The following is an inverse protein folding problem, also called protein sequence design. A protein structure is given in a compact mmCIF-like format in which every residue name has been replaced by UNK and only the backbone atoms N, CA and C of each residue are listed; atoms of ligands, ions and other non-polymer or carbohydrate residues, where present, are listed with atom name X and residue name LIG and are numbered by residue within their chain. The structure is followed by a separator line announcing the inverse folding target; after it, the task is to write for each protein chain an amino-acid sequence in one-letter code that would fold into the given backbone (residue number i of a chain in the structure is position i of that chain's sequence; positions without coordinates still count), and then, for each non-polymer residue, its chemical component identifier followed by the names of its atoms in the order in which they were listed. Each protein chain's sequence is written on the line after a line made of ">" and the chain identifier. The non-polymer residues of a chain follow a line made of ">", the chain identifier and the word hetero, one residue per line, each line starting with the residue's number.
data_IF_471124462336
#
_entry.id   IF_471124462336
#
_cell.length_a   1.000
_cell.length_b   1.000
_cell.length_c   1.000
_cell.angle_alpha   90.00
_cell.angle_beta   90.00
_cell.angle_gamma   90.00
#
_symmetry.space_group_name_H-M   'P 1'
#
loop_
_entity.id
_entity.type
_entity.pdbx_description
1 polymer ?
#
# COMPACT_ATOMS: atom_id res chain seq x y z
N UNK A 1 -8.16 -14.11 -8.49
CA UNK A 1 -7.08 -13.67 -8.26
C UNK A 1 -5.68 -14.78 -8.08
N UNK A 2 -5.33 -14.74 -7.01
CA UNK A 2 -4.38 -15.65 -6.79
C UNK A 2 -4.34 -16.70 -6.20
N UNK A 3 -5.33 -17.66 -7.72
CA UNK A 3 -5.42 -18.99 -6.85
C UNK A 3 -4.24 -20.20 -7.06
N UNK A 4 -3.53 -19.96 -7.81
CA UNK A 4 -2.32 -20.68 -7.86
C UNK A 4 -1.24 -20.67 -6.00
N UNK A 5 -1.16 -19.14 -5.68
CA UNK A 5 -0.87 -19.33 -4.42
C UNK A 5 -1.51 -19.64 -2.86
N UNK A 6 -3.29 -19.65 -3.33
CA UNK A 6 -3.80 -20.14 -2.46
C UNK A 6 -3.46 -21.71 -2.82
N UNK A 7 -3.42 -22.33 -3.46
CA UNK A 7 -3.69 -23.93 -3.95
C UNK A 7 -1.72 -23.88 -3.02
N UNK A 8 -0.86 -23.51 -3.48
CA UNK A 8 0.51 -23.53 -2.43
C UNK A 8 0.12 -23.32 -1.14
N UNK A 9 -0.71 -22.05 -0.65
CA UNK A 9 -0.76 -22.25 0.57
C UNK A 9 -1.23 -23.67 1.67
N UNK A 10 -2.86 -24.31 0.80
CA UNK A 10 -3.21 -25.09 1.30
C UNK A 10 -2.06 -26.51 1.35
N UNK A 11 -1.73 -26.42 0.07
CA UNK A 11 -0.53 -27.48 0.22
C UNK A 11 0.14 -28.22 1.54
N UNK A 12 0.74 -26.46 1.62
CA UNK A 12 1.49 -26.35 2.85
C UNK A 12 0.54 -26.68 4.39
N UNK A 13 -0.47 -26.54 4.37
CA UNK A 13 -1.77 -26.81 5.35
C UNK A 13 -1.69 -28.00 5.30
N UNK A 14 -2.42 -28.90 4.05
CA UNK A 14 -3.10 -30.20 4.20
C UNK A 14 -1.50 -31.19 4.49
N UNK A 15 -0.86 -30.67 4.05
CA UNK A 15 0.41 -31.43 3.90
C UNK A 15 1.40 -31.12 4.27
N UNK A 16 1.65 -30.93 5.62
CA UNK A 16 2.86 -30.29 5.91
C UNK A 16 4.56 -30.86 5.73
N UNK A 17 4.44 -31.94 4.88
CA UNK A 17 5.69 -32.47 4.09
C UNK A 17 6.90 -33.45 5.53
N UNK A 18 7.72 -33.35 4.99
CA UNK A 18 8.99 -33.31 6.53
C UNK A 18 9.41 -32.53 7.49
N UNK A 19 8.70 -31.51 7.92
CA UNK A 19 8.58 -30.22 8.72
C UNK A 19 7.87 -31.40 9.99
N UNK A 20 9.26 -31.36 10.96
CA UNK A 20 9.09 -31.80 12.40
C UNK A 20 7.88 -30.85 13.15
N UNK A 21 7.57 -30.12 12.88
CA UNK A 21 6.55 -29.12 13.48
C UNK A 21 5.65 -28.50 12.40
N UNK A 22 4.86 -28.11 12.32
CA UNK A 22 4.01 -27.82 11.11
C UNK A 22 4.28 -26.12 10.86
N UNK A 23 4.59 -26.09 9.47
CA UNK A 23 5.59 -24.97 9.21
C UNK A 23 4.46 -23.86 9.56
N UNK A 24 5.34 -22.64 9.98
CA UNK A 24 5.02 -21.15 9.54
C UNK A 24 4.85 -20.69 8.57
N UNK A 25 3.83 -19.78 8.11
CA UNK A 25 3.77 -19.03 6.87
C UNK A 25 3.96 -17.31 6.98
N UNK A 26 4.66 -17.11 6.45
CA UNK A 26 4.34 -15.89 5.80
C UNK A 26 3.68 -15.37 4.44
N UNK A 27 2.95 -14.49 4.70
CA UNK A 27 2.08 -13.89 3.23
C UNK A 27 2.64 -12.30 3.52
N UNK A 28 2.75 -11.92 1.93
CA UNK A 28 3.61 -10.20 1.81
C UNK A 28 3.09 -10.20 0.77
N UNK A 29 2.58 -8.93 1.07
CA UNK A 29 2.14 -7.98 -0.26
C UNK A 29 2.10 -6.42 0.24
N UNK A 30 2.18 -5.48 -1.06
CA UNK A 30 1.72 -4.37 -0.60
C UNK A 30 0.96 -3.42 -0.20
N UNK A 31 -0.26 -4.21 0.13
CA UNK A 31 -1.77 -3.40 0.69
C UNK A 31 -2.35 -4.91 1.36
N UNK A 32 -2.94 -4.56 2.02
CA UNK A 32 -3.85 -4.69 2.84
C UNK A 32 -5.01 -5.32 2.34
N UNK A 33 -5.61 -5.39 1.17
CA UNK A 33 -6.56 -5.87 0.64
C UNK A 33 -6.11 -7.18 -0.20
N UNK A 34 -5.46 -7.48 -0.54
CA UNK A 34 -4.60 -8.61 -1.61
C UNK A 34 -4.57 -9.76 -0.37
N UNK A 35 -3.69 -9.07 1.19
CA UNK A 35 -3.93 -10.18 2.17
C UNK A 35 -5.10 -10.64 2.59
N UNK A 36 -5.72 -9.68 3.01
CA UNK A 36 -7.36 -10.01 2.96
C UNK A 36 -8.00 -11.35 2.32
N UNK A 37 -7.92 -11.11 0.82
CA UNK A 37 -8.25 -11.81 0.00
C UNK A 37 -8.21 -13.13 0.25
N UNK A 38 -6.53 -13.36 0.84
CA UNK A 38 -5.86 -14.29 0.08
C UNK A 38 -6.24 -15.41 1.77
N UNK A 39 -6.58 -14.66 2.75
CA UNK A 39 -6.68 -15.24 4.42
C UNK A 39 -7.98 -15.58 4.30
N UNK A 40 -9.25 -14.56 3.69
CA UNK A 40 -10.37 -15.31 3.75
C UNK A 40 -10.41 -16.48 2.66
N UNK A 41 -9.94 -16.04 1.62
CA UNK A 41 -9.93 -17.75 0.93
C UNK A 41 -9.53 -19.05 1.48
N UNK A 42 -8.18 -18.70 2.19
CA UNK A 42 -7.74 -19.83 2.89
C UNK A 42 -8.92 -20.10 3.77
N UNK A 43 -8.85 -19.35 4.49
CA UNK A 43 -10.01 -19.74 6.06
C UNK A 43 -11.50 -20.18 5.28
N UNK A 44 -11.29 -20.24 4.72
CA UNK A 44 -13.12 -20.60 3.72
C UNK A 44 -12.72 -22.05 3.58
N UNK A 45 -11.34 -22.11 2.84
CA UNK A 45 -11.35 -24.07 2.63
C UNK A 45 -10.32 -24.72 3.66
N UNK A 46 -9.93 -23.78 4.55
CA UNK A 46 -9.41 -24.67 6.03
C UNK A 46 -11.03 -25.65 6.52
N UNK A 47 -10.84 -26.90 6.33
CA UNK A 47 -11.95 -27.90 7.09
C UNK A 47 -12.04 -27.95 8.97
N UNK A 48 -10.43 -27.32 9.21
CA UNK A 48 -10.14 -27.45 10.92
C UNK A 48 -10.89 -25.96 11.68
N UNK A 49 -10.86 -25.81 12.59
CA UNK A 49 -11.09 -24.33 13.08
C UNK A 49 -9.63 -23.70 12.88
N UNK A 50 -10.19 -22.35 12.27
CA UNK A 50 -9.54 -21.47 12.08
C UNK A 50 -9.47 -20.10 13.44
N UNK A 51 -8.55 -19.87 13.96
CA UNK A 51 -8.75 -18.72 14.39
C UNK A 51 -7.84 -17.35 13.92
N UNK A 52 -8.53 -16.11 13.66
CA UNK A 52 -8.14 -14.55 13.20
C UNK A 52 -7.79 -13.69 14.19
N UNK A 53 -6.47 -13.20 14.18
CA UNK A 53 -6.26 -12.34 15.28
C UNK A 53 -5.38 -11.17 13.98
N UNK A 54 -5.99 -9.89 13.86
CA UNK A 54 -5.98 -8.67 13.21
C UNK A 54 -5.19 -7.59 14.41
N UNK A 55 -4.14 -7.45 14.09
CA UNK A 55 -2.92 -6.29 15.02
C UNK A 55 -3.11 -5.00 14.64
N UNK A 56 -3.96 -4.57 13.74
CA UNK A 56 -4.30 -3.55 13.42
C UNK A 56 -5.20 -2.65 13.84
N UNK A 57 -5.81 -3.27 15.09
CA UNK A 57 -7.04 -2.73 15.91
C UNK A 57 -6.26 -2.03 17.27
N UNK A 58 -6.96 -2.52 18.43
CA UNK A 58 -6.48 -2.24 19.47
C UNK A 58 -5.38 -2.60 20.09
N UNK A 59 -4.37 -1.68 20.70
CA UNK A 59 -3.43 -1.99 21.57
C UNK A 59 -3.09 -3.57 21.77
N UNK A 60 -2.21 -4.29 20.82
CA UNK A 60 -1.73 -5.65 21.72
C UNK A 60 -0.95 -5.53 23.17
N UNK A 61 -1.52 -6.71 23.68
CA UNK A 61 -0.24 -6.33 24.77
C UNK A 61 0.70 -7.68 24.95
N UNK A 62 1.74 -7.86 25.91
CA UNK A 62 2.20 -9.15 26.26
C UNK A 62 1.57 -10.19 26.56
N UNK A 63 0.61 -10.19 27.91
CA UNK A 63 -0.22 -10.94 27.97
C UNK A 63 -1.20 -11.58 27.38
N UNK A 64 -1.67 -11.18 26.13
CA UNK A 64 -2.73 -11.78 24.97
C UNK A 64 -1.48 -12.38 24.05
N UNK A 65 -0.37 -12.00 24.18
CA UNK A 65 0.36 -12.68 23.25
C UNK A 65 0.75 -13.63 23.64
N UNK A 66 1.03 -14.21 24.68
CA UNK A 66 0.75 -15.35 25.55
C UNK A 66 0.47 -16.27 25.53
N UNK A 67 -1.04 -15.92 25.59
CA UNK A 67 -2.00 -16.93 25.32
C UNK A 67 -2.66 -17.01 23.80
N UNK A 68 -2.00 -16.50 23.13
CA UNK A 68 -2.66 -16.22 21.74
C UNK A 68 -2.83 -18.31 20.94
N UNK A 69 -2.07 -18.96 21.26
CA UNK A 69 -1.77 -20.24 20.24
C UNK A 69 -2.38 -21.21 21.57
N UNK A 70 -3.40 -21.18 22.43
CA UNK A 70 -3.73 -22.30 23.44
C UNK A 70 -4.51 -23.12 22.67
N UNK A 71 -5.64 -22.75 21.71
CA UNK A 71 -6.31 -24.06 21.23
C UNK A 71 -5.53 -24.48 20.11
N UNK A 72 -6.44 -25.63 19.97
CA UNK A 72 -6.35 -26.51 18.48
C UNK A 72 -6.70 -25.66 17.40
N UNK A 73 -6.18 -25.14 16.66
CA UNK A 73 -6.50 -24.23 15.76
C UNK A 73 -5.18 -23.77 14.46
N UNK A 74 -5.99 -24.05 13.83
CA UNK A 74 -4.79 -22.69 12.63
C UNK A 74 -5.46 -21.36 12.82
N UNK A 75 -4.22 -20.51 13.13
CA UNK A 75 -4.08 -19.55 13.60
C UNK A 75 -3.63 -18.47 12.15
N UNK A 76 -4.81 -17.53 12.02
CA UNK A 76 -4.46 -16.67 10.52
C UNK A 76 -3.88 -15.36 11.65
N UNK A 77 -2.85 -15.03 11.86
CA UNK A 77 -2.63 -13.61 12.57
C UNK A 77 -2.17 -12.46 11.30
N UNK A 78 -3.12 -11.32 11.19
CA UNK A 78 -3.07 -10.19 10.20
C UNK A 78 -2.48 -9.15 10.89
N UNK A 79 -1.74 -8.19 9.68
CA UNK A 79 -1.49 -7.41 9.72
C UNK A 79 -0.34 -7.01 11.12
N UNK A 80 0.38 -7.99 10.57
CA UNK A 80 2.01 -8.15 12.24
C UNK A 80 2.84 -7.41 11.83
N UNK A 81 2.81 -6.61 10.89
CA UNK A 81 3.68 -5.03 11.10
C UNK A 81 3.49 -4.24 12.08
N UNK A 82 2.13 -4.74 13.00
CA UNK A 82 1.72 -4.12 13.76
C UNK A 82 2.33 -3.82 14.96
N UNK A 83 3.19 -5.46 15.12
CA UNK A 83 4.01 -5.75 16.26
C UNK A 83 5.19 -5.40 16.77
N UNK A 84 5.18 -3.79 15.66
CA UNK A 84 6.94 -3.44 15.77
C UNK A 84 6.41 -1.74 15.82
N UNK A 85 7.40 -0.78 16.45
CA UNK A 85 7.57 0.37 16.28
C UNK A 85 9.05 0.90 15.95
N UNK A 86 8.74 1.62 14.93
CA UNK A 86 10.28 2.60 14.43
C UNK A 86 10.78 3.43 15.93
N UNK A 87 11.30 2.90 16.76
CA UNK A 87 11.47 3.03 17.82
C UNK A 87 12.94 2.52 18.54
N UNK A 88 13.81 2.69 19.41
CA UNK A 88 14.51 2.10 20.51
C UNK A 88 13.54 1.29 21.56
N UNK A 89 13.61 0.02 21.89
CA UNK A 89 13.02 -0.99 22.65
C UNK A 89 11.52 -1.35 21.77
N UNK A 90 10.58 -0.59 20.58
CA UNK A 90 9.55 -0.99 19.31
C UNK A 90 9.75 -1.97 19.02
N UNK A 91 10.79 -3.00 19.46
CA UNK A 91 10.80 -4.06 18.81
C UNK A 91 10.67 -5.28 19.48
N UNK A 92 10.22 -4.92 20.66
CA UNK A 92 10.14 -6.60 22.12
C UNK A 92 8.85 -7.10 21.93
N UNK A 93 7.69 -6.35 21.65
CA UNK A 93 6.23 -7.13 21.21
C UNK A 93 6.68 -7.94 20.13
N UNK A 94 7.29 -7.85 18.75
CA UNK A 94 7.61 -8.76 17.97
C UNK A 94 8.63 -9.72 17.95
N UNK A 95 9.75 -9.69 18.61
CA UNK A 95 10.61 -11.00 19.40
C UNK A 95 9.95 -11.71 20.19
N UNK A 96 8.90 -10.93 21.03
CA UNK A 96 7.69 -11.98 21.96
C UNK A 96 7.28 -12.45 20.95
N UNK A 97 7.02 -12.24 20.17
CA UNK A 97 5.55 -13.17 19.21
C UNK A 97 6.33 -14.06 17.87
N UNK A 98 7.31 -13.37 17.46
CA UNK A 98 8.94 -14.91 16.39
C UNK A 98 9.18 -15.72 17.87
N UNK A 99 9.44 -15.44 18.65
CA UNK A 99 9.73 -16.40 19.78
C UNK A 99 8.91 -17.29 19.99
N UNK A 100 7.58 -16.88 20.50
CA UNK A 100 6.57 -17.77 20.47
C UNK A 100 5.79 -18.66 19.18
N UNK A 101 5.91 -18.27 17.83
CA UNK A 101 6.23 -19.08 16.84
C UNK A 101 7.41 -20.35 16.72
N UNK A 102 8.29 -20.49 17.51
CA UNK A 102 8.92 -21.34 17.68
C UNK A 102 8.82 -22.70 18.34
N UNK A 103 8.15 -21.79 19.58
CA UNK A 103 7.70 -22.42 21.08
C UNK A 103 6.52 -23.39 20.86
N UNK A 104 5.67 -22.72 19.83
CA UNK A 104 4.33 -23.81 19.79
C UNK A 104 4.31 -24.62 18.68
N UNK A 105 3.36 -25.88 18.57
CA UNK A 105 3.21 -26.73 17.64
C UNK A 105 2.12 -26.48 16.72
N UNK A 106 1.66 -25.19 16.85
CA UNK A 106 0.62 -24.92 15.95
C UNK A 106 0.60 -24.29 14.32
N UNK A 107 0.00 -24.28 13.73
CA UNK A 107 0.00 -24.09 12.51
C UNK A 107 -0.37 -22.58 12.29
N UNK A 108 0.64 -21.86 11.38
CA UNK A 108 0.11 -19.88 12.30
C UNK A 108 0.51 -19.67 10.72
N UNK A 109 -0.61 -18.91 10.07
CA UNK A 109 -0.10 -17.98 8.79
C UNK A 109 0.08 -16.61 9.46
N UNK A 110 0.77 -15.78 8.73
CA UNK A 110 0.96 -14.61 8.87
C UNK A 110 1.17 -13.93 7.65
N UNK A 111 0.63 -12.13 7.76
CA UNK A 111 0.48 -11.48 6.86
C UNK A 111 1.05 -10.44 7.16
N UNK A 112 1.86 -10.07 6.60
CA UNK A 112 2.68 -8.75 6.14
C UNK A 112 2.52 -7.53 5.29
N UNK A 113 2.99 -6.40 5.92
CA UNK A 113 3.03 -5.20 4.36
C UNK A 113 4.47 -5.37 4.06
N UNK A 114 4.98 -5.42 2.67
CA UNK A 114 5.56 -5.59 2.11
C UNK A 114 6.82 -4.84 2.31
N UNK A 115 6.66 -3.40 2.31
CA UNK A 115 7.43 -2.52 3.02
C UNK A 115 8.13 -2.97 4.17
N UNK A 116 7.07 -3.15 5.18
CA UNK A 116 7.61 -3.62 6.55
C UNK A 116 8.38 -4.54 6.49
N UNK A 117 7.95 -5.66 6.02
CA UNK A 117 8.61 -7.09 5.75
C UNK A 117 10.28 -6.85 5.31
N UNK A 118 10.28 -5.87 4.38
CA UNK A 118 11.70 -5.78 3.67
C UNK A 118 12.86 -5.19 4.86
N UNK A 119 12.21 -4.13 5.80
CA UNK A 119 12.40 -3.29 6.76
C UNK A 119 12.98 -4.50 7.29
N UNK A 120 11.79 -5.71 8.02
CA UNK A 120 12.42 -6.36 9.01
C UNK A 120 13.44 -7.29 8.65
N UNK A 121 13.59 -7.93 7.27
CA UNK A 121 14.60 -8.57 6.84
C UNK A 121 15.56 -8.26 7.00
N UNK A 122 15.80 -7.07 6.83
CA UNK A 122 17.58 -5.82 6.54
C UNK A 122 18.03 -5.93 7.67
N UNK A 123 16.84 -5.82 9.06
CA UNK A 123 17.21 -5.07 10.30
C UNK A 123 17.24 -6.52 11.19
N UNK A 124 16.41 -7.65 11.26
CA UNK A 124 15.95 -8.38 12.29
C UNK A 124 16.37 -10.03 11.61
N UNK A 125 16.47 -9.73 10.19
CA UNK A 125 16.20 -11.28 9.31
C UNK A 125 15.26 -11.93 9.55
N UNK A 126 14.34 -11.32 9.28
CA UNK A 126 12.72 -11.73 10.13
C UNK A 126 12.29 -13.32 9.07
N UNK A 127 13.33 -13.62 8.06
CA UNK A 127 12.44 -14.44 7.15
C UNK A 127 13.45 -15.79 7.40
N UNK A 128 14.03 -15.76 8.70
CA UNK A 128 14.75 -17.07 9.44
C UNK A 128 13.68 -17.67 10.47
N UNK A 129 12.57 -16.84 10.70
CA UNK A 129 11.24 -17.51 11.13
C UNK A 129 10.48 -18.07 10.71
N UNK A 130 10.33 -17.70 9.43
CA UNK A 130 9.29 -18.53 8.46
C UNK A 130 9.99 -19.50 7.58
N UNK A 131 9.73 -21.02 7.17
CA UNK A 131 10.29 -21.71 6.48
C UNK A 131 9.46 -21.45 5.07
N UNK A 132 8.25 -21.18 5.17
CA UNK A 132 7.54 -21.01 3.78
C UNK A 132 7.07 -18.85 3.82
N UNK A 133 7.66 -18.45 2.85
CA UNK A 133 7.54 -17.13 2.20
C UNK A 133 6.56 -17.18 1.22
N UNK A 134 5.62 -16.22 1.09
CA UNK A 134 4.89 -16.35 -0.14
C UNK A 134 4.49 -14.85 -0.37
N UNK A 135 4.88 -14.32 -1.79
CA UNK A 135 4.97 -13.00 -1.63
C UNK A 135 3.80 -12.63 -2.90
N UNK A 136 2.70 -12.21 -2.51
CA UNK A 136 1.78 -12.16 -3.48
C UNK A 136 2.69 -10.81 -4.52
N UNK A 137 2.56 -11.61 -5.77
CA UNK A 137 2.79 -10.32 -7.00
C UNK A 137 1.73 -9.32 -7.80
N UNK A 138 2.70 -8.39 -7.73
CA UNK A 138 1.40 -7.33 -8.61
C UNK A 138 1.34 -7.98 -9.73
N UNK A 139 -0.26 -7.73 -10.42
CA UNK A 139 -1.13 -7.75 -11.65
C UNK A 139 -0.26 -7.05 -12.84
N UNK A 140 -0.14 -8.14 -13.48
CA UNK A 140 0.80 -6.98 -14.78
C UNK A 140 -0.93 -6.69 -15.63
N UNK A 141 -0.54 -5.89 -16.58
CA UNK A 141 -2.01 -5.25 -17.52
C UNK A 141 -2.91 -6.28 -17.91
N UNK A 142 -2.52 -7.61 -18.89
CA UNK A 142 -3.81 -8.13 -18.88
C UNK A 142 -4.54 -8.87 -18.22
N UNK A 143 -3.65 -9.11 -16.77
CA UNK A 143 -4.11 -9.93 -15.80
C UNK A 143 -5.11 -9.09 -14.73
N UNK A 144 -4.57 -7.73 -14.97
CA UNK A 144 -5.29 -6.57 -13.76
C UNK A 144 -6.44 -6.31 -14.75
N UNK A 145 -6.45 -6.33 -15.83
CA UNK A 145 -7.78 -5.96 -16.90
C UNK A 145 -8.68 -6.73 -17.04
N UNK A 146 -8.33 -8.14 -16.79
CA UNK A 146 -9.20 -9.17 -16.40
C UNK A 146 -9.94 -9.35 -14.73
N UNK A 147 -9.21 -9.33 -14.64
CA UNK A 147 -9.72 -8.71 -12.55
C UNK A 147 -10.67 -7.68 -12.68
N UNK A 148 -10.25 -6.81 -13.34
CA UNK A 148 -11.42 -5.57 -13.26
C UNK A 148 -12.53 -5.95 -13.76
N UNK A 149 -12.79 -6.29 -15.13
CA UNK A 149 -13.53 -6.42 -15.87
C UNK A 149 -14.45 -8.03 -14.82
N UNK A 150 -13.96 -9.04 -14.41
CA UNK A 150 -14.75 -9.62 -13.59
C UNK A 150 -15.23 -9.22 -12.90
N UNK A 151 -15.10 -8.41 -12.03
CA UNK A 151 -15.59 -7.12 -10.92
C UNK A 151 -16.35 -6.60 -11.39
N UNK A 152 -16.42 -6.07 -12.34
CA UNK A 152 -17.52 -4.40 -12.69
C UNK A 152 -18.63 -5.29 -13.19
N UNK A 153 -19.25 -4.35 -13.67
CA UNK A 153 -20.94 -4.49 -14.29
C UNK A 153 -20.46 -5.15 -15.48
N UNK A 154 -21.77 -5.55 -16.07
CA UNK A 154 -22.12 -6.49 -17.28
C UNK A 154 -22.63 -4.69 -17.53
N UNK A 155 -21.74 -4.91 -19.13
CA UNK A 155 -22.33 -3.40 -19.96
C UNK A 155 -21.52 -1.74 -19.70
N UNK A 156 -20.34 -1.53 -19.47
CA UNK A 156 -19.33 -0.58 -18.81
C UNK A 156 -19.19 -0.32 -20.45
N UNK A 157 -19.29 0.72 -20.56
CA UNK A 157 -19.13 1.85 -22.07
C UNK A 157 -17.83 2.86 -21.77
N UNK A 158 -16.51 2.42 -22.11
CA UNK A 158 -15.29 2.97 -22.07
C UNK A 158 -15.25 4.51 -23.62
N UNK A 159 -14.83 5.70 -22.76
CA UNK A 159 -15.02 6.74 -23.48
C UNK A 159 -14.06 7.23 -23.45
N UNK A 160 -13.47 8.01 -24.47
CA UNK A 160 -12.16 8.75 -24.73
C UNK A 160 -13.30 10.23 -24.99
N UNK A 161 -13.36 10.85 -23.92
CA UNK A 161 -13.76 12.70 -24.18
C UNK A 161 -12.71 12.86 -25.12
N UNK A 162 -13.48 13.17 -26.04
CA UNK A 162 -12.83 13.99 -27.63
C UNK A 162 -12.74 15.37 -27.25
N UNK A 163 -13.19 15.92 -26.71
CA UNK A 163 -13.38 17.46 -26.20
C UNK A 163 -12.25 17.54 -25.05
N UNK A 164 -11.05 16.60 -25.18
CA UNK A 164 -9.58 16.73 -24.49
C UNK A 164 -9.43 18.25 -25.11
N UNK A 165 -10.34 19.54 -24.60
CA UNK A 165 -9.82 20.59 -25.13
C UNK A 165 -8.69 21.16 -25.10
N UNK A 166 -8.10 21.17 -26.16
CA UNK A 166 -6.52 22.15 -25.98
C UNK A 166 -6.50 23.40 -25.38
N UNK A 167 -6.89 23.39 -24.39
CA UNK A 167 -7.05 24.72 -23.56
C UNK A 167 -5.93 24.71 -22.94
N UNK A 168 -5.27 25.94 -23.31
CA UNK A 168 -4.09 26.19 -22.51
C UNK A 168 -4.20 27.08 -21.32
N UNK A 169 -3.96 26.19 -20.27
CA UNK A 169 -4.23 26.82 -19.04
C UNK A 169 -3.33 27.84 -18.49
N UNK A 170 -2.78 29.15 -18.31
CA UNK A 170 -1.99 29.95 -18.02
C UNK A 170 -1.87 29.75 -16.31
N UNK A 171 -0.76 29.14 -16.07
CA UNK A 171 -0.32 28.94 -14.14
C UNK A 171 0.26 29.76 -14.30
N UNK A 172 0.33 30.32 -13.01
CA UNK A 172 1.24 30.94 -12.33
C UNK A 172 2.28 30.01 -11.35
N UNK A 173 3.92 30.26 -11.69
CA UNK A 173 4.51 29.30 -11.04
C UNK A 173 5.79 30.55 -10.36
N UNK A 174 5.98 30.31 -9.46
CA UNK A 174 7.23 30.86 -9.01
C UNK A 174 8.63 30.71 -9.03
N UNK A 175 9.53 31.19 -9.65
CA UNK A 175 10.77 31.09 -9.85
C UNK A 175 11.99 32.02 -8.54
N UNK A 176 12.29 30.89 -7.64
CA UNK A 176 12.68 31.37 -6.19
C UNK A 176 14.00 31.41 -7.14
N UNK A 177 14.94 32.56 -6.89
CA UNK A 177 16.70 33.04 -7.02
C UNK A 177 17.11 33.49 -5.54
N UNK A 178 17.93 32.69 -4.78
CA UNK A 178 19.07 32.68 -3.95
C UNK A 178 20.04 33.28 -4.01
N UNK A 179 20.72 34.07 -3.95
CA UNK A 179 21.97 35.01 -4.17
C UNK A 179 22.70 34.52 -2.89
N UNK A 180 23.33 33.90 -3.02
CA UNK A 180 23.96 33.09 -1.65
C UNK A 180 24.93 34.25 -1.03
N UNK A 181 25.59 34.93 -2.04
CA UNK A 181 27.16 35.60 -1.30
C UNK A 181 26.55 37.29 -0.60
N UNK A 182 24.81 37.34 -0.69
CA UNK A 182 23.62 38.21 -0.24
C UNK A 182 22.61 38.13 0.58
N UNK A 183 22.99 36.96 0.12
CA UNK A 183 21.73 36.28 1.61
C UNK A 183 20.25 36.51 1.38
N UNK A 184 20.61 37.25 0.04
CA UNK A 184 18.68 37.17 -0.63
C UNK A 184 18.26 36.16 -1.17
N UNK A 185 16.87 36.06 -0.59
CA UNK A 185 15.44 35.30 -1.86
C UNK A 185 14.81 35.73 -2.36
N UNK A 186 14.65 35.73 -3.30
CA UNK A 186 13.57 36.41 -3.83
C UNK A 186 12.76 35.68 -4.88
N UNK A 187 11.55 35.50 -5.16
CA UNK A 187 10.37 34.61 -6.11
C UNK A 187 10.04 36.00 -7.12
N UNK A 188 10.60 35.27 -8.26
CA UNK A 188 10.06 35.85 -9.83
C UNK A 188 8.66 35.32 -10.27
N UNK A 189 7.55 35.89 -10.03
CA UNK A 189 5.81 34.94 -10.81
C UNK A 189 6.47 34.81 -12.40
N UNK A 190 6.54 34.04 -12.80
CA UNK A 190 6.08 33.86 -14.31
C UNK A 190 5.08 33.01 -14.62
N UNK A 191 4.84 33.55 -15.47
CA UNK A 191 3.78 32.77 -16.33
C UNK A 191 3.73 31.64 -17.31
N UNK A 192 3.38 30.46 -16.87
CA UNK A 192 3.84 29.47 -17.81
C UNK A 192 2.14 28.65 -18.61
N UNK A 193 2.54 28.36 -19.83
CA UNK A 193 1.12 27.87 -20.98
C UNK A 193 1.71 26.15 -20.39
N UNK A 194 0.33 25.59 -19.36
CA UNK A 194 0.45 24.24 -19.23
C UNK A 194 -1.12 23.55 -20.11
N UNK A 195 -1.03 22.61 -20.65
CA UNK A 195 -1.81 22.05 -21.28
C UNK A 195 -2.72 21.31 -19.73
N UNK A 196 -4.05 21.50 -20.16
CA UNK A 196 -4.87 20.70 -19.14
C UNK A 196 -4.88 19.68 -18.90
N UNK A 197 -4.05 18.53 -19.76
CA UNK A 197 -4.17 17.34 -19.83
C UNK A 197 -2.59 16.48 -20.15
N UNK A 198 -1.82 17.40 -20.10
CA UNK A 198 -0.44 17.13 -20.24
C UNK A 198 0.20 15.60 -19.90
N UNK A 199 -0.35 15.61 -19.28
CA UNK A 199 -0.10 14.10 -18.12
C UNK A 199 -0.55 12.80 -18.94
N UNK A 200 -1.99 13.18 -19.75
CA UNK A 200 -2.49 12.31 -20.65
C UNK A 200 -2.41 12.32 -22.00
N UNK A 201 -1.10 12.94 -22.44
CA UNK A 201 -0.55 13.12 -23.94
C UNK A 201 0.12 12.11 -24.12
N UNK A 202 0.52 10.97 -23.59
CA UNK A 202 1.40 10.17 -24.17
C UNK A 202 0.29 8.75 -23.98
N UNK A 203 -0.57 8.95 -23.51
CA UNK A 203 -1.36 8.05 -23.90
C UNK A 203 -2.54 8.25 -25.03
N UNK A 204 -2.53 9.57 -25.19
CA UNK A 204 -3.69 10.08 -26.21
C UNK A 204 -2.63 10.09 -27.63
N UNK A 205 -1.36 10.31 -27.64
CA UNK A 205 -0.67 9.95 -29.08
C UNK A 205 -0.48 8.47 -29.90
N UNK A 206 -1.36 7.43 -29.28
CA UNK A 206 -1.49 5.91 -30.09
C UNK A 206 -3.11 6.41 -30.22
N UNK A 207 -3.33 7.08 -31.59
CA UNK A 207 -4.66 7.12 -31.93
C UNK A 207 -5.16 5.83 -32.50
N UNK A 208 -4.75 4.52 -32.13
CA UNK A 208 -5.32 3.79 -32.97
C UNK A 208 -5.46 2.55 -31.69
N UNK A 209 -5.25 3.53 -30.06
CA UNK A 209 -5.57 2.09 -29.21
C UNK A 209 -6.94 2.50 -29.00
N UNK A 210 -7.45 1.55 -28.56
CA UNK A 210 -8.91 1.78 -27.97
C UNK A 210 -9.20 1.95 -27.00
N UNK A 211 -10.39 2.47 -26.31
CA UNK A 211 -10.87 3.41 -25.87
C UNK A 211 -10.37 2.61 -23.77
N UNK A 212 -11.09 1.62 -23.82
CA UNK A 212 -10.78 0.79 -22.90
C UNK A 212 -9.53 0.14 -22.53
N UNK A 213 -8.56 0.44 -23.35
CA UNK A 213 -6.65 -0.03 -23.31
C UNK A 213 -6.11 1.34 -22.60
N UNK A 214 -6.75 1.69 -23.69
CA UNK A 214 -5.92 3.31 -22.81
C UNK A 214 -6.26 3.95 -21.23
N UNK A 215 -7.99 3.31 -20.91
CA UNK A 215 -7.91 3.38 -19.22
C UNK A 215 -7.44 2.87 -18.42
N UNK A 216 -7.38 1.00 -18.83
CA UNK A 216 -6.48 0.10 -18.24
C UNK A 216 -5.24 0.28 -18.07
N UNK A 217 -4.79 0.91 -19.13
CA UNK A 217 -3.11 1.31 -19.19
C UNK A 217 -3.17 2.67 -17.91
N UNK A 218 -4.04 3.09 -18.27
CA UNK A 218 -3.70 4.82 -17.06
C UNK A 218 -4.05 3.91 -15.56
N UNK A 219 -5.12 3.33 -15.30
CA UNK A 219 -5.71 2.57 -14.32
C UNK A 219 -3.80 1.58 -13.52
N UNK A 220 -3.75 0.99 -14.41
CA UNK A 220 -2.18 0.09 -14.22
C UNK A 220 -1.23 0.86 -13.62
N UNK A 221 -1.27 2.43 -14.47
CA UNK A 221 -0.01 3.13 -13.81
C UNK A 221 -0.07 3.68 -12.45
N UNK A 222 -1.43 3.77 -12.47
CA UNK A 222 -2.01 4.68 -10.85
C UNK A 222 -1.70 3.84 -9.99
N UNK A 223 -1.92 2.61 -10.52
CA UNK A 223 -1.92 1.52 -9.35
C UNK A 223 -0.49 0.60 -8.93
N UNK A 224 0.21 0.71 -10.01
CA UNK A 224 1.62 -0.35 -10.33
C UNK A 224 1.40 -1.04 -10.24
N UNK A 225 -0.04 -1.64 -10.92
CA UNK A 225 -0.62 -3.24 -10.66
C UNK A 225 -0.86 -3.52 -9.61
N UNK A 226 -1.38 -2.60 -8.60
CA UNK A 226 -1.88 -3.31 -6.91
C UNK A 226 -3.23 -3.49 -7.40
N UNK A 227 -3.96 -4.36 -6.87
CA UNK A 227 -5.32 -4.84 -7.36
C UNK A 227 -5.85 -4.17 -6.17
N UNK A 228 -5.74 -3.85 -5.11
CA UNK A 228 -6.91 -3.24 -4.57
C UNK A 228 -7.07 -1.55 -4.73
N UNK A 229 -5.44 -1.27 -5.02
CA UNK A 229 -5.66 0.41 -5.08
C UNK A 229 -6.48 0.35 -7.08
N UNK A 230 -6.31 -0.50 -7.86
CA UNK A 230 -6.63 -0.88 -9.06
C UNK A 230 -7.93 -0.93 -9.28
N UNK A 231 -8.52 -1.56 -8.07
CA UNK A 231 -10.00 -2.16 -7.80
C UNK A 231 -11.03 -0.90 -7.66
N UNK A 232 -10.17 0.13 -6.60
CA UNK A 232 -11.35 1.27 -6.07
C UNK A 232 -10.63 2.47 -6.67
N UNK A 233 -9.96 2.62 -7.58
CA UNK A 233 -9.21 3.45 -8.67
C UNK A 233 -10.57 3.41 -10.27
N UNK A 234 -11.00 2.01 -10.08
CA UNK A 234 -11.57 1.77 -11.37
C UNK A 234 -13.64 1.61 -10.84
N UNK A 235 -13.59 1.48 -9.74
CA UNK A 235 -14.89 1.91 -9.18
C UNK A 235 -15.10 3.41 -8.86
N UNK A 236 -14.37 4.03 -8.22
CA UNK A 236 -14.35 5.67 -8.04
C UNK A 236 -14.77 6.03 -9.29
N UNK A 237 -13.79 5.54 -10.53
CA UNK A 237 -14.25 5.92 -12.40
C UNK A 237 -15.45 5.77 -13.22
N UNK A 238 -16.11 4.81 -11.92
CA UNK A 238 -17.65 4.25 -12.81
C UNK A 238 -18.68 5.70 -12.42
N UNK A 239 -19.22 6.15 -13.41
CA UNK A 239 -20.27 7.11 -13.39
C UNK A 239 -21.20 6.75 -14.23
N UNK A 240 -22.10 6.86 -13.94
CA UNK A 240 -23.67 6.27 -15.21
C UNK A 240 -23.32 5.05 -15.81
N UNK A 241 -22.64 3.92 -15.30
CA UNK A 241 -22.04 3.13 -16.47
C UNK A 241 -21.11 3.48 -17.52
N UNK A 242 -20.75 4.42 -17.34
CA UNK A 242 -19.21 4.72 -17.97
C UNK A 242 -17.70 5.24 -17.19
N UNK A 243 -16.83 5.04 -17.99
CA UNK A 243 -16.05 5.01 -17.33
C UNK A 243 -15.29 6.24 -18.33
N UNK A 244 -14.68 7.45 -18.34
CA UNK A 244 -14.02 8.13 -18.82
C UNK A 244 -12.41 8.20 -18.14
N UNK A 245 -11.53 9.10 -19.38
CA UNK A 245 -10.57 9.11 -19.14
C UNK A 245 -10.33 10.27 -17.98
N UNK A 246 -11.15 11.16 -18.02
CA UNK A 246 -11.50 12.58 -16.89
C UNK A 246 -11.57 11.92 -15.51
N UNK A 247 -12.54 11.22 -15.92
CA UNK A 247 -13.29 10.09 -13.79
C UNK A 247 -11.91 10.00 -13.46
N UNK A 248 -10.77 9.72 -14.45
CA UNK A 248 -9.73 8.87 -13.77
C UNK A 248 -8.72 9.77 -12.59
N UNK A 249 -8.41 9.52 -11.96
CA UNK A 249 -7.82 10.29 -10.74
C UNK A 249 -6.34 10.74 -11.38
N UNK A 250 -5.93 12.68 -11.31
CA UNK A 250 -4.55 12.73 -11.82
C UNK A 250 -3.66 12.47 -10.91
N UNK A 251 -2.31 11.80 -11.32
CA UNK A 251 -1.11 11.89 -10.87
C UNK A 251 -0.76 12.72 -10.11
N UNK A 252 -0.46 12.36 -8.66
CA UNK A 252 0.23 13.30 -8.29
C UNK A 252 2.17 13.97 -8.21
N UNK A 253 2.36 14.78 -8.50
CA UNK A 253 3.56 15.13 -8.29
C UNK A 253 3.82 15.22 -6.85
N UNK A 254 5.09 14.68 -6.53
CA UNK A 254 5.88 14.65 -4.98
C UNK A 254 6.88 15.97 -4.90
N UNK A 255 6.41 16.95 -4.61
CA UNK A 255 6.94 18.05 -3.79
C UNK A 255 7.98 17.80 -2.94
N UNK A 256 9.41 18.76 -2.79
CA UNK A 256 10.13 18.39 -1.91
C UNK A 256 9.71 18.61 0.05
N UNK A 257 9.90 17.73 -0.17
CA UNK A 257 9.73 16.86 1.61
C UNK A 257 10.94 17.73 2.48
N UNK A 258 10.14 17.59 3.67
CA UNK A 258 11.21 18.13 4.70
C UNK A 258 12.04 16.41 4.96
N UNK A 259 12.57 15.96 6.40
CA UNK A 259 13.39 14.60 6.22
C UNK A 259 11.96 13.83 7.13
N UNK A 260 11.46 14.98 8.16
CA UNK A 260 10.16 14.58 8.83
C UNK A 260 9.13 13.89 8.38
N UNK A 261 8.84 14.66 6.68
CA UNK A 261 7.60 14.80 6.14
C UNK A 261 7.74 12.99 5.54
N UNK A 262 9.10 12.62 4.86
CA UNK A 262 9.25 11.77 4.59
C UNK A 262 9.22 10.44 5.29
N UNK A 263 9.50 10.69 6.63
CA UNK A 263 9.76 9.53 7.49
C UNK A 263 7.96 9.56 7.90
N UNK A 264 7.48 10.46 8.18
CA UNK A 264 5.72 9.87 8.25
C UNK A 264 5.21 9.55 7.01
N UNK A 265 5.39 9.45 5.79
CA UNK A 265 4.95 9.01 4.86
C UNK A 265 5.28 7.32 4.67
N UNK A 266 6.82 7.30 5.23
CA UNK A 266 7.27 5.95 5.13
C UNK A 266 6.68 5.33 6.36
N UNK A 267 6.40 5.54 7.33
CA UNK A 267 5.39 5.16 8.77
C UNK A 267 4.23 4.40 8.08
N UNK A 268 3.25 5.87 7.41
CA UNK A 268 1.74 5.42 6.72
C UNK A 268 1.93 4.58 5.79
N UNK A 269 3.22 4.12 4.91
CA UNK A 269 3.30 3.37 3.59
C UNK A 269 3.23 2.07 4.40
N UNK A 270 4.15 1.85 5.27
CA UNK A 270 4.22 0.60 6.39
C UNK A 270 3.22 0.09 6.73
N UNK A 271 2.99 0.83 7.75
CA UNK A 271 1.85 0.46 8.32
C UNK A 271 0.63 0.45 7.78
N UNK A 272 0.02 1.15 6.71
CA UNK A 272 -1.00 1.23 5.75
C UNK A 272 -2.00 1.90 6.35
N UNK A 273 -2.55 1.86 7.67
CA UNK A 273 -3.91 2.51 7.83
C UNK A 273 -3.29 2.93 9.35
N UNK A 274 -2.10 3.72 10.30
CA UNK A 274 -2.23 3.83 11.31
C UNK A 274 -2.78 4.69 11.71
N UNK A 275 -3.45 4.67 12.43
CA UNK A 275 -4.20 5.77 13.62
C UNK A 275 -3.15 7.08 14.34
N UNK A 276 -3.58 8.40 14.52
CA UNK A 276 -2.64 8.93 15.37
C UNK A 276 -1.93 8.38 16.17
N UNK A 277 -2.66 7.55 17.21
CA UNK A 277 -1.66 7.44 18.61
C UNK A 277 -0.34 6.19 17.61
N UNK A 278 -0.56 5.62 16.89
CA UNK A 278 0.32 4.94 16.08
C UNK A 278 1.99 5.42 15.81
N UNK A 279 1.39 6.37 15.21
CA UNK A 279 2.42 7.67 14.71
C UNK A 279 2.93 8.42 15.33
N UNK A 280 2.46 8.85 16.41
CA UNK A 280 3.04 9.54 17.43
C UNK A 280 3.80 8.52 18.13
N UNK A 281 3.66 7.11 18.75
CA UNK A 281 4.35 6.84 18.88
C UNK A 281 6.05 6.46 18.77
N UNK A 282 6.23 6.59 17.19
CA UNK A 282 7.22 6.36 16.38
C UNK A 282 8.08 7.57 16.67
N UNK A 283 7.19 9.13 16.54
CA UNK A 283 7.82 10.60 16.32
C UNK A 283 7.97 11.27 17.47
N UNK A 284 7.19 10.93 18.89
CA UNK A 284 7.05 10.84 20.06
C UNK A 284 7.06 12.73 20.17
N UNK A 285 7.34 13.23 19.61
CA UNK A 285 6.75 14.95 19.20
C UNK A 285 6.26 15.44 18.24
N UNK A 286 4.82 15.48 19.05
CA UNK A 286 3.33 15.73 18.71
C UNK A 286 3.07 17.44 17.74
N UNK A 287 3.71 18.23 17.87
CA UNK A 287 4.14 19.48 16.93
C UNK A 287 4.70 19.28 15.85
N UNK A 288 5.68 18.39 16.12
CA UNK A 288 6.30 17.67 14.46
C UNK A 288 5.39 17.11 13.73
N UNK A 289 5.01 16.13 14.47
CA UNK A 289 4.62 15.27 13.56
C UNK A 289 3.16 15.55 12.96
N UNK A 290 2.18 16.85 13.92
CA UNK A 290 1.00 17.41 13.47
C UNK A 290 1.03 18.20 12.65
N UNK A 291 2.53 18.71 12.53
CA UNK A 291 2.89 20.10 11.49
C UNK A 291 3.62 19.35 9.74
N UNK A 292 3.91 18.04 9.99
CA UNK A 292 4.04 17.09 9.03
C UNK A 292 2.96 16.66 8.14
N UNK A 293 1.82 15.75 9.27
CA UNK A 293 0.64 15.59 8.83
C UNK A 293 -0.04 16.85 7.94
N UNK A 294 -0.19 17.73 8.45
CA UNK A 294 -0.88 19.50 7.67
C UNK A 294 -0.01 19.20 6.42
N UNK A 295 0.79 19.03 6.11
CA UNK A 295 1.71 19.64 5.14
C UNK A 295 1.40 18.48 4.20
N UNK A 296 1.60 16.99 4.38
CA UNK A 296 1.19 15.97 3.59
C UNK A 296 -0.25 15.80 2.99
N UNK A 297 -0.94 16.24 3.77
CA UNK A 297 -2.52 16.34 3.25
C UNK A 297 -2.75 17.76 2.73
N UNK A 298 -2.46 18.74 2.95
CA UNK A 298 -2.43 20.17 1.93
C UNK A 298 -1.34 19.71 0.28
N UNK A 299 -0.80 19.03 0.48
CA UNK A 299 -0.41 18.68 -0.78
C UNK A 299 -1.06 17.27 -1.93
N UNK A 300 -2.07 16.88 -0.92
CA UNK A 300 -3.01 15.57 -1.29
C UNK A 300 -2.14 14.10 -1.53
N UNK A 301 -0.71 14.47 -1.00
CA UNK A 301 -0.29 12.75 -0.74
C UNK A 301 -0.72 12.28 0.79
N UNK A 302 -1.46 12.51 1.67
CA UNK A 302 -1.94 11.59 2.34
C UNK A 302 -3.51 12.35 2.76
N UNK A 303 -4.66 11.67 2.93
CA UNK A 303 -5.52 11.70 3.71
C UNK A 303 -6.30 11.02 4.30
N UNK A 304 -6.79 11.67 5.28
CA UNK A 304 -7.40 10.97 6.68
C UNK A 304 -8.80 10.63 6.49
N UNK A 305 -9.01 9.49 6.66
CA UNK A 305 -10.50 9.36 6.43
C UNK A 305 -10.60 8.50 8.15
N UNK A 306 -11.95 9.07 8.44
CA UNK A 306 -12.03 9.15 10.08
C UNK A 306 -11.25 9.14 11.40
N UNK A 307 -10.24 8.15 12.00
CA UNK A 307 -9.21 8.14 12.74
C UNK A 307 -7.93 7.76 12.05
N UNK A 308 -8.11 7.15 10.79
CA UNK A 308 -7.13 6.68 9.84
C UNK A 308 -5.65 7.51 8.97
N UNK A 309 -4.77 7.41 9.29
CA UNK A 309 -4.22 8.00 8.01
C UNK A 309 -3.28 6.97 6.77
N UNK A 310 -4.02 7.12 5.68
CA UNK A 310 -3.36 6.63 4.17
C UNK A 310 -3.08 7.46 3.34
N UNK A 311 -2.08 6.61 2.73
CA UNK A 311 -1.89 7.41 1.24
C UNK A 311 -2.89 7.58 0.32
N UNK A 312 -3.33 8.63 -0.07
CA UNK A 312 -4.57 9.11 -1.05
C UNK A 312 -3.48 8.03 -2.73
N UNK A 313 -5.15 7.89 -3.15
CA UNK A 313 -4.87 6.87 -4.40
C UNK A 313 -3.70 7.81 -5.58
N UNK A 314 -4.08 8.93 -5.77
CA UNK A 314 -3.13 9.62 -6.92
C UNK A 314 -1.91 9.52 -6.09
N UNK A 315 -1.75 9.60 -4.95
CA UNK A 315 -0.01 9.93 -4.55
C UNK A 315 0.61 8.75 -4.74
N UNK A 316 0.06 7.38 -4.63
CA UNK A 316 0.49 5.95 -4.09
C UNK A 316 1.81 5.92 -4.96
N UNK A 317 1.46 5.91 -6.11
CA UNK A 317 2.18 4.98 -7.17
C UNK A 317 3.86 6.28 -7.06
N UNK A 318 3.49 7.88 -7.07
CA UNK A 318 4.46 8.72 -6.97
C UNK A 318 4.91 8.50 -5.74
N UNK A 319 4.45 8.75 -4.43
CA UNK A 319 4.97 8.07 -3.28
C UNK A 319 6.08 7.15 -3.60
N UNK A 320 5.69 5.70 -3.17
CA UNK A 320 6.33 4.77 -3.28
C UNK A 320 7.41 5.02 -3.90
N UNK A 321 7.80 5.40 -5.49
CA UNK A 321 8.67 5.88 -6.09
C UNK A 321 9.84 7.10 -5.26
N UNK A 322 9.19 7.70 -5.13
CA UNK A 322 10.11 8.79 -4.04
C UNK A 322 10.80 8.10 -3.41
N UNK A 323 9.62 8.01 -2.20
CA UNK A 323 10.28 6.46 -1.10
C UNK A 323 11.81 5.60 -1.24
N UNK A 324 11.71 4.74 -3.02
CA UNK A 324 12.29 4.55 -3.22
C UNK A 324 13.49 4.59 -3.36
N UNK A 325 13.64 6.32 -4.37
CA UNK A 325 14.59 7.00 -4.88
C UNK A 325 15.81 7.89 -3.63
N UNK A 326 15.07 7.79 -2.90
CA UNK A 326 14.99 8.06 -1.34
C UNK A 326 15.92 7.19 -0.35
N UNK A 327 15.64 5.71 -0.86
CA UNK A 327 16.20 4.79 0.12
C UNK A 327 15.62 4.11 1.82
N UNK A 328 14.33 4.71 1.45
CA UNK A 328 13.46 4.66 2.84
C UNK A 328 12.97 3.58 3.08
N UNK A 329 12.52 2.67 1.52
CA UNK A 329 12.01 1.84 1.31
C UNK A 329 12.83 1.19 0.06
N UNK A 330 12.57 -0.14 -0.15
CA UNK A 330 13.55 -0.92 -1.24
C UNK A 330 12.30 -2.11 -1.49
#
# INVERSE_FOLDING_TARGET
>A
MYESKICEILTHIRKPGDFRTPPKIAIISPTSYSRTVVADSIAREISVLVKRKNFSGEPFGKRELENLFEEHAVYVCEECQYLYERRPHGFDLLRLFLSSLVTNSRQVITTWNQYSWNFLSGFLHIERWFPIIITLPLLSLPELKKYLIADGKENLHFIIDTELDNSLELVRKDYDITISSLNLSFSIPYLTVQRRYASYIPLLADKQALPEELIFREIYRLSSGEPGIALKIFHDAIVEDEIRVTHLPKPLSVPELYAIDIFVLTLILMYELPVYSRLNESIQDKAMLNSSLYRLVSSGLVIRNEEVWCISLEGFAPVVDYLKQRRMIW
#
